data_IF_842452465485
#
_entry.id   IF_842452465485
#
_cell.length_a   1.000
_cell.length_b   1.000
_cell.length_c   1.000
_cell.angle_alpha   90.00
_cell.angle_beta   90.00
_cell.angle_gamma   90.00
#
_symmetry.space_group_name_H-M   'P 1'
#
loop_
_entity.id
_entity.type
_entity.pdbx_description
1 polymer ?
#
# COMPACT_ATOMS: atom_id res chain seq x y z
N UNK A 1 -11.44 2.08 21.36
CA UNK A 1 -11.42 1.32 20.33
C UNK A 1 -11.78 -0.13 20.00
N UNK A 2 -12.28 -0.36 18.92
CA UNK A 2 -12.95 -1.59 18.56
C UNK A 2 -12.15 -2.24 17.97
N UNK A 3 -11.36 -3.41 18.13
CA UNK A 3 -10.34 -4.34 16.85
C UNK A 3 -11.90 -5.12 16.14
N UNK A 4 -12.11 -4.78 15.02
CA UNK A 4 -13.12 -5.34 14.29
C UNK A 4 -12.46 -5.97 13.16
N UNK A 5 -13.14 -6.89 12.43
CA UNK A 5 -13.04 -7.44 11.09
C UNK A 5 -12.38 -6.38 10.14
N UNK A 6 -14.25 -5.60 9.90
CA UNK A 6 -13.85 -4.33 9.36
C UNK A 6 -12.48 -3.33 9.16
N UNK A 7 -12.44 -3.42 10.64
CA UNK A 7 -10.78 -2.77 11.27
C UNK A 7 -9.81 -3.21 10.78
N UNK A 8 -9.45 -4.43 10.64
CA UNK A 8 -8.44 -5.28 9.98
C UNK A 8 -8.47 -5.22 8.61
N UNK A 9 -9.31 -5.59 8.35
CA UNK A 9 -9.60 -5.80 6.62
C UNK A 9 -9.30 -4.09 5.56
N UNK A 10 -9.67 -2.91 6.45
CA UNK A 10 -9.30 -1.62 6.26
C UNK A 10 -7.76 -1.28 6.12
N UNK A 11 -7.21 -1.56 7.27
CA UNK A 11 -5.68 -1.42 7.52
C UNK A 11 -4.97 -2.34 6.48
N UNK A 12 -5.52 -3.77 6.11
CA UNK A 12 -5.04 -4.03 5.17
C UNK A 12 -4.70 -3.66 3.66
N UNK A 13 -6.10 -3.29 3.51
CA UNK A 13 -6.54 -2.93 1.83
C UNK A 13 -5.24 -1.18 2.34
N UNK A 14 -5.24 -0.55 3.35
CA UNK A 14 -4.63 0.50 3.15
C UNK A 14 -3.12 0.04 2.26
N UNK A 15 -2.76 -0.80 3.36
CA UNK A 15 -1.25 -1.44 3.24
C UNK A 15 -1.10 -1.77 1.93
N UNK A 16 -1.91 -2.31 0.95
CA UNK A 16 -2.26 -2.55 -0.42
C UNK A 16 -2.40 -0.96 -1.41
N UNK A 17 -3.11 -0.53 -0.62
CA UNK A 17 -3.03 0.76 -1.62
C UNK A 17 -2.08 1.88 -1.23
N UNK A 18 -0.93 1.84 -0.42
CA UNK A 18 0.13 2.29 -0.28
C UNK A 18 0.96 1.96 -1.48
N UNK A 19 1.55 0.53 -1.52
CA UNK A 19 2.31 -0.15 -2.33
C UNK A 19 1.66 0.23 -3.86
N UNK A 20 0.66 -0.12 -4.30
CA UNK A 20 -0.04 0.53 -5.25
C UNK A 20 0.42 1.88 -5.65
N UNK A 21 0.40 2.68 -5.13
CA UNK A 21 1.07 4.61 -4.84
C UNK A 21 2.40 4.57 -5.41
N UNK A 22 3.06 3.77 -4.49
CA UNK A 22 4.57 3.56 -4.61
C UNK A 22 5.17 3.22 -5.72
N UNK A 23 4.40 2.22 -6.25
CA UNK A 23 4.72 1.23 -7.25
C UNK A 23 4.41 2.39 -8.82
N UNK A 24 3.47 3.07 -8.66
CA UNK A 24 2.77 3.96 -9.54
C UNK A 24 3.97 5.55 -9.69
N UNK A 25 4.34 5.94 -8.74
CA UNK A 25 5.37 7.22 -8.61
C UNK A 25 7.02 6.15 -8.92
N UNK A 26 7.12 5.46 -8.75
CA UNK A 26 8.25 4.73 -9.60
C UNK A 26 8.11 4.61 -11.10
N UNK A 27 6.87 4.04 -11.44
CA UNK A 27 6.79 4.26 -12.33
C UNK A 27 7.00 5.00 -13.76
N UNK A 28 6.60 6.91 -12.83
CA UNK A 28 6.69 7.23 -13.39
C UNK A 28 8.03 8.23 -13.03
N UNK A 29 8.96 7.85 -12.14
CA UNK A 29 9.77 8.28 -11.86
C UNK A 29 11.44 7.54 -13.01
N UNK A 30 10.68 5.95 -13.40
CA UNK A 30 11.66 5.61 -14.28
C UNK A 30 11.50 5.99 -15.80
N UNK A 31 10.08 6.60 -16.28
CA UNK A 31 9.75 6.46 -17.27
C UNK A 31 9.52 7.66 -17.52
N UNK A 32 10.21 9.10 -17.32
CA UNK A 32 9.99 10.33 -18.07
C UNK A 32 9.38 10.30 -19.22
N UNK A 33 8.16 11.48 -19.42
CA UNK A 33 8.59 11.87 -20.37
C UNK A 33 9.31 12.64 -21.18
N UNK A 34 10.31 12.13 -22.53
CA UNK A 34 10.52 12.55 -23.38
C UNK A 34 10.01 13.88 -23.99
N UNK A 35 10.34 14.94 -23.85
CA UNK A 35 9.95 15.89 -23.98
C UNK A 35 11.06 16.61 -24.86
N UNK A 36 11.87 16.19 -24.26
CA UNK A 36 12.84 16.07 -24.53
C UNK A 36 13.04 15.48 -25.97
N UNK A 37 12.64 15.35 -26.39
CA UNK A 37 12.67 14.68 -26.94
C UNK A 37 11.89 15.08 -28.18
N UNK A 38 12.54 15.64 -27.17
CA UNK A 38 12.16 15.62 -28.13
C UNK A 38 12.25 15.87 -28.30
N UNK A 39 12.46 15.69 -28.43
CA UNK A 39 12.69 16.59 -29.04
C UNK A 39 13.04 16.00 -29.48
N UNK A 40 12.94 15.56 -29.66
CA UNK A 40 13.27 15.54 -30.69
C UNK A 40 13.03 15.92 -30.96
N UNK A 41 13.77 15.52 -31.03
CA UNK A 41 14.14 15.13 -31.45
C UNK A 41 14.39 15.00 -32.34
N UNK A 42 14.82 14.61 -32.19
CA UNK A 42 14.36 14.27 -33.33
C UNK A 42 14.44 13.75 -33.80
N UNK A 43 14.97 13.92 -34.02
CA UNK A 43 15.05 13.16 -34.71
C UNK A 43 14.42 13.35 -35.54
N UNK A 44 15.36 14.22 -36.04
CA UNK A 44 14.08 14.26 -36.67
C UNK A 44 14.97 14.19 -37.68
N UNK A 45 15.70 14.58 -37.04
CA UNK A 45 15.76 14.99 -38.28
C UNK A 45 16.61 13.77 -39.28
N UNK A 46 16.14 13.38 -39.65
CA UNK A 46 16.39 12.64 -40.69
C UNK A 46 15.20 12.18 -41.74
N UNK A 47 14.95 12.18 -41.67
CA UNK A 47 14.06 12.18 -41.96
C UNK A 47 13.02 12.55 -41.92
N UNK A 48 13.29 12.02 -42.18
CA UNK A 48 12.36 13.03 -41.88
C UNK A 48 11.35 12.67 -41.41
N UNK A 49 11.04 12.80 -40.70
CA UNK A 49 10.05 12.72 -40.07
C UNK A 49 9.61 13.53 -39.07
N UNK A 50 10.30 14.56 -38.96
CA UNK A 50 10.47 15.21 -37.59
C UNK A 50 9.18 16.26 -38.03
N UNK A 51 7.77 15.93 -38.96
CA UNK A 51 6.72 16.58 -38.85
C UNK A 51 6.05 15.71 -37.81
N UNK A 52 6.13 14.84 -37.54
CA UNK A 52 5.51 13.78 -36.10
C UNK A 52 5.67 14.73 -35.25
N UNK A 53 6.88 15.63 -35.01
CA UNK A 53 7.56 15.74 -33.89
C UNK A 53 6.53 17.11 -33.51
N UNK A 54 6.41 17.59 -34.09
CA UNK A 54 5.37 18.75 -33.85
C UNK A 54 4.33 18.11 -33.42
N UNK A 55 3.52 17.41 -33.39
CA UNK A 55 2.50 17.16 -33.16
C UNK A 55 2.36 16.87 -31.93
N UNK A 56 3.64 15.47 -31.45
CA UNK A 56 4.12 14.96 -30.61
C UNK A 56 4.56 16.42 -29.36
N UNK A 57 5.43 17.28 -29.72
CA UNK A 57 5.30 18.22 -28.98
C UNK A 57 4.15 19.31 -28.61
N UNK A 58 3.57 19.20 -29.04
CA UNK A 58 1.88 19.73 -28.38
C UNK A 58 1.41 18.87 -27.77
N UNK A 59 1.47 17.64 -27.57
CA UNK A 59 0.84 16.40 -26.70
C UNK A 59 1.37 16.64 -25.64
N UNK A 60 3.04 16.51 -26.01
CA UNK A 60 4.36 16.39 -24.32
C UNK A 60 3.69 17.37 -23.61
N UNK A 61 3.43 18.85 -24.03
CA UNK A 61 3.53 20.09 -23.02
C UNK A 61 2.34 19.83 -22.23
N UNK A 62 1.08 19.56 -22.82
CA UNK A 62 0.04 18.85 -21.81
C UNK A 62 0.00 18.11 -21.45
N UNK A 63 0.88 17.10 -21.75
CA UNK A 63 0.47 15.74 -21.13
C UNK A 63 1.69 15.80 -19.71
N UNK A 64 2.85 16.37 -20.28
CA UNK A 64 3.69 16.54 -18.76
C UNK A 64 2.68 17.82 -17.45
N UNK A 65 2.10 18.53 -17.79
CA UNK A 65 1.39 19.10 -16.73
C UNK A 65 0.59 18.39 -15.98
N UNK A 66 -0.09 17.55 -16.88
CA UNK A 66 -1.15 16.50 -16.85
C UNK A 66 -0.35 15.55 -15.46
N UNK A 67 0.21 15.64 -15.99
CA UNK A 67 1.71 13.81 -15.65
C UNK A 67 2.17 14.64 -13.81
N UNK A 68 2.53 15.89 -14.15
CA UNK A 68 2.95 16.74 -13.21
C UNK A 68 2.05 16.43 -11.95
N UNK A 69 0.51 16.95 -12.28
CA UNK A 69 -0.15 17.22 -11.25
C UNK A 69 -0.76 15.27 -10.48
N UNK A 70 -0.16 14.92 -11.31
CA UNK A 70 -0.78 13.28 -11.54
C UNK A 70 0.32 12.55 -10.09
N UNK A 71 1.62 12.93 -10.50
CA UNK A 71 2.35 12.46 -9.38
C UNK A 71 2.77 13.34 -8.28
N UNK A 72 2.06 14.87 -8.19
CA UNK A 72 1.62 15.60 -6.76
C UNK A 72 0.93 14.90 -5.73
N UNK A 73 -0.41 14.32 -6.88
CA UNK A 73 -1.51 13.81 -6.19
C UNK A 73 -1.12 13.07 -5.33
N UNK A 74 -0.34 11.71 -6.13
CA UNK A 74 -0.08 10.55 -5.54
C UNK A 74 0.92 10.38 -4.54
N UNK A 75 1.96 11.95 -4.69
CA UNK A 75 2.97 12.20 -3.05
C UNK A 75 1.40 12.16 -2.09
N UNK A 76 0.70 13.29 -2.21
CA UNK A 76 0.20 13.85 -1.09
C UNK A 76 -0.67 12.48 -0.85
N UNK A 77 -1.33 11.69 -1.81
CA UNK A 77 -2.19 10.53 -1.31
C UNK A 77 -1.20 9.46 -0.46
N UNK A 78 -0.16 9.37 -0.99
CA UNK A 78 1.01 8.66 -0.48
C UNK A 78 1.01 9.18 0.84
N UNK A 79 1.63 9.92 1.12
CA UNK A 79 1.60 10.74 2.75
C UNK A 79 0.24 10.62 3.57
N UNK A 80 -0.35 10.78 3.22
CA UNK A 80 -1.69 11.20 4.27
C UNK A 80 -1.98 9.47 4.34
N UNK A 81 -1.83 8.28 3.40
CA UNK A 81 -2.21 7.01 3.70
C UNK A 81 -1.55 6.45 4.80
N UNK A 82 0.27 6.63 4.46
CA UNK A 82 1.09 6.57 5.50
C UNK A 82 0.95 6.73 6.72
N UNK A 83 0.50 7.89 7.04
CA UNK A 83 0.06 8.54 8.48
C UNK A 83 -0.97 7.90 8.65
N UNK A 84 -2.28 7.63 8.34
CA UNK A 84 -2.85 6.77 8.55
C UNK A 84 -2.66 5.31 9.35
N UNK A 85 -2.00 4.81 7.96
CA UNK A 85 -1.74 3.53 8.46
C UNK A 85 -0.78 3.50 9.60
N UNK A 86 0.40 4.30 9.80
CA UNK A 86 0.93 4.23 10.83
C UNK A 86 0.32 4.43 12.26
N UNK A 87 -1.05 5.25 12.23
CA UNK A 87 -2.13 5.47 13.06
C UNK A 87 -2.81 4.22 13.50
N UNK A 88 -3.39 3.19 12.15
CA UNK A 88 -4.01 2.16 12.99
C UNK A 88 -3.28 1.37 13.31
N UNK A 89 -1.99 1.45 13.04
CA UNK A 89 -0.52 0.48 13.64
C UNK A 89 -0.73 0.20 15.20
N UNK A 90 -0.52 2.00 15.54
CA UNK A 90 -0.32 1.90 16.63
C UNK A 90 -1.39 1.86 17.54
N UNK A 91 -2.68 1.62 17.01
CA UNK A 91 -4.14 1.98 17.79
C UNK A 91 -4.22 0.31 18.21
N UNK A 92 -3.83 -0.74 17.22
CA UNK A 92 -3.55 -2.17 17.44
C UNK A 92 -2.64 -2.67 18.22
N UNK A 93 -1.36 -1.85 17.84
CA UNK A 93 -0.79 -2.28 19.38
C UNK A 93 -0.83 -2.03 20.83
N UNK A 94 -1.81 -0.96 20.88
CA UNK A 94 -2.30 -0.01 21.79
C UNK A 94 -3.34 -1.06 22.33
N UNK A 95 -4.25 -1.64 21.93
CA UNK A 95 -5.34 -2.50 21.61
C UNK A 95 -4.28 -4.03 22.24
N UNK A 96 -3.48 -4.53 21.80
CA UNK A 96 -2.80 -5.57 21.89
C UNK A 96 -1.92 -5.80 23.47
N UNK A 97 -1.77 -5.10 23.55
CA UNK A 97 -1.33 -4.62 25.10
C UNK A 97 -1.92 -4.74 26.39
N UNK A 98 -2.88 -4.23 26.00
CA UNK A 98 -4.09 -4.58 26.82
C UNK A 98 -4.91 -5.99 27.10
N UNK A 99 -4.40 -6.93 26.38
CA UNK A 99 -4.97 -8.29 26.74
C UNK A 99 -4.56 -8.77 27.39
N UNK A 100 -4.63 -9.77 28.48
CA UNK A 100 -3.85 -10.62 29.61
C UNK A 100 -3.64 -11.93 29.42
N UNK A 101 -2.48 -12.34 30.26
CA UNK A 101 -1.97 -13.14 29.81
C UNK A 101 -2.42 -14.74 29.07
N UNK A 102 -4.00 -14.88 29.75
CA UNK A 102 -4.83 -15.83 29.23
C UNK A 102 -4.82 -15.76 27.53
N UNK A 103 -4.60 -14.50 27.22
CA UNK A 103 -5.09 -14.02 25.63
C UNK A 103 -3.37 -14.04 25.23
N UNK A 104 -2.22 -14.42 25.47
CA UNK A 104 -0.92 -14.39 24.79
C UNK A 104 -1.01 -15.17 23.92
N UNK A 105 -1.49 -16.20 23.45
CA UNK A 105 -1.19 -16.96 21.83
C UNK A 105 -2.30 -16.37 21.21
N UNK A 106 -3.22 -15.71 21.84
CA UNK A 106 -3.52 -15.01 20.29
C UNK A 106 -3.01 -13.49 20.11
N UNK A 107 -2.94 -12.41 21.37
CA UNK A 107 -1.50 -11.61 21.41
C UNK A 107 -0.89 -11.46 20.06
N UNK A 108 0.01 -12.84 20.36
CA UNK A 108 1.12 -13.10 19.48
C UNK A 108 0.97 -13.10 18.18
N UNK A 109 -0.05 -13.81 17.74
CA UNK A 109 -0.54 -14.20 16.43
C UNK A 109 -1.06 -12.84 16.22
N UNK A 110 -1.63 -12.34 16.44
CA UNK A 110 -2.76 -11.02 15.99
C UNK A 110 -1.01 -9.60 15.77
N UNK A 111 0.01 -9.90 16.55
CA UNK A 111 0.61 -8.96 16.90
C UNK A 111 1.86 -9.31 15.11
N UNK A 112 2.39 -10.59 15.01
CA UNK A 112 2.83 -11.03 14.26
C UNK A 112 2.10 -10.67 12.62
N UNK A 113 0.76 -11.12 12.80
CA UNK A 113 0.10 -10.53 11.57
C UNK A 113 -0.03 -9.32 11.39
N UNK A 114 -0.19 -8.57 12.11
CA UNK A 114 -0.57 -7.17 11.62
C UNK A 114 0.04 -5.77 12.01
N UNK A 115 1.04 -6.35 13.15
CA UNK A 115 2.33 -5.31 13.13
C UNK A 115 3.29 -5.56 12.77
N UNK A 116 4.04 -6.79 12.68
CA UNK A 116 4.86 -7.30 11.96
C UNK A 116 5.11 -7.62 10.71
N UNK A 117 3.54 -7.92 10.17
CA UNK A 117 2.94 -8.33 8.68
C UNK A 117 3.63 -9.50 8.25
N UNK A 118 3.82 -10.55 9.24
CA UNK A 118 4.20 -11.99 8.92
C UNK A 118 3.34 -12.73 8.45
N UNK A 119 2.98 -13.60 6.58
CA UNK A 119 2.38 -13.79 6.34
C UNK A 119 2.19 -15.24 6.84
N UNK A 120 0.59 -15.93 6.65
CA UNK A 120 -0.02 -16.89 8.19
C UNK A 120 0.97 -18.30 8.22
N UNK A 121 1.86 -18.61 6.85
CA UNK A 121 2.84 -19.75 6.60
C UNK A 121 4.01 -19.51 8.09
N UNK A 122 4.07 -18.40 8.13
CA UNK A 122 5.40 -17.85 8.68
C UNK A 122 5.16 -17.93 10.18
N UNK A 123 3.79 -17.24 10.84
CA UNK A 123 3.43 -17.70 11.76
C UNK A 123 2.93 -19.08 12.46
N UNK A 124 2.62 -19.62 11.27
CA UNK A 124 2.61 -20.88 11.83
C UNK A 124 3.49 -22.13 11.62
N UNK A 125 4.18 -21.45 10.93
CA UNK A 125 5.58 -22.24 11.36
C UNK A 125 6.27 -22.42 13.10
N UNK A 126 6.10 -20.70 13.15
CA UNK A 126 6.78 -20.47 14.07
C UNK A 126 5.93 -21.13 15.52
N UNK A 127 5.10 -21.04 15.51
CA UNK A 127 3.72 -21.11 16.78
C UNK A 127 3.85 -22.98 16.50
N UNK A 128 3.82 -23.62 15.12
CA UNK A 128 3.83 -24.90 15.49
C UNK A 128 2.44 -25.22 15.23
N UNK A 129 1.59 -24.49 14.26
CA UNK A 129 0.43 -24.91 13.45
C UNK A 129 0.20 -24.83 12.36
N UNK A 130 -1.08 -25.04 12.06
CA UNK A 130 -1.46 -25.52 10.25
C UNK A 130 -1.71 -23.94 10.46
N UNK A 131 -1.24 -23.34 8.97
CA UNK A 131 -1.61 -21.89 8.52
C UNK A 131 -3.37 -22.15 8.55
N UNK A 132 -4.15 -22.81 8.18
CA UNK A 132 -5.79 -22.59 8.27
C UNK A 132 -5.83 -22.40 10.08
N UNK A 133 -5.28 -23.38 10.82
CA UNK A 133 -5.26 -23.26 12.10
C UNK A 133 -5.11 -21.52 12.67
N UNK A 134 -3.92 -20.64 12.37
CA UNK A 134 -4.05 -19.51 12.71
C UNK A 134 -5.08 -19.03 12.24
N UNK A 135 -5.31 -18.61 10.97
CA UNK A 135 -6.74 -18.07 10.55
C UNK A 135 -8.04 -18.53 10.98
N UNK A 136 -8.10 -19.55 12.05
CA UNK A 136 -9.80 -19.78 12.52
C UNK A 136 -9.18 -19.00 14.12
N UNK A 137 -8.37 -19.16 14.25
CA UNK A 137 -7.88 -18.50 15.88
C UNK A 137 -8.25 -17.30 15.71
N UNK A 138 -7.60 -16.31 14.52
CA UNK A 138 -7.84 -15.09 14.57
C UNK A 138 -9.46 -14.58 14.42
N UNK A 139 -9.92 -15.62 13.21
CA UNK A 139 -11.14 -15.43 13.41
C UNK A 139 -12.27 -15.68 14.71
N UNK A 140 -12.63 -16.68 15.36
CA UNK A 140 -12.49 -16.75 16.06
C UNK A 140 -12.44 -15.75 17.56
N UNK A 141 -11.18 -15.04 17.72
CA UNK A 141 -11.10 -14.08 18.69
C UNK A 141 -11.75 -12.84 18.29
N UNK A 142 -11.74 -12.57 16.91
CA UNK A 142 -12.48 -11.47 16.67
C UNK A 142 -14.06 -11.50 16.61
N UNK A 143 -14.54 -12.96 16.52
CA UNK A 143 -15.98 -13.14 16.72
C UNK A 143 -16.29 -12.97 18.22
N UNK A 144 -15.77 -13.84 18.70
CA UNK A 144 -15.84 -13.61 20.45
C UNK A 144 -15.81 -12.19 20.81
N UNK A 145 -15.02 -11.65 20.48
CA UNK A 145 -14.48 -10.04 21.37
C UNK A 145 -15.56 -8.94 20.89
N UNK A 146 -15.85 -9.32 19.23
CA UNK A 146 -16.66 -8.32 19.17
C UNK A 146 -18.27 -8.81 19.09
N UNK A 147 -18.73 -9.85 19.40
CA UNK A 147 -19.85 -10.15 20.44
C UNK A 147 -20.06 -10.27 21.63
N UNK A 148 -18.71 -9.79 22.42
CA UNK A 148 -19.18 -9.82 23.91
C UNK A 148 -19.57 -8.67 24.44
N UNK A 149 -19.27 -8.01 23.38
CA UNK A 149 -19.83 -5.97 23.82
C UNK A 149 -21.10 -6.10 24.11
#
# INVERSE_FOLDING_TARGET
MKLSREYLATYTYLESEIKRIRRRIKYYENNPLSSEYGIVKGSLKQFPYTECHFVVSGASVKSNEERERAVRQLLIDLKGNEQLFEDMKLEIECFLEKLGLGQLEIKQILYYRYVERWPYEKIAKELNYDRTTIQKKIDKFLEVYYNGD
#
